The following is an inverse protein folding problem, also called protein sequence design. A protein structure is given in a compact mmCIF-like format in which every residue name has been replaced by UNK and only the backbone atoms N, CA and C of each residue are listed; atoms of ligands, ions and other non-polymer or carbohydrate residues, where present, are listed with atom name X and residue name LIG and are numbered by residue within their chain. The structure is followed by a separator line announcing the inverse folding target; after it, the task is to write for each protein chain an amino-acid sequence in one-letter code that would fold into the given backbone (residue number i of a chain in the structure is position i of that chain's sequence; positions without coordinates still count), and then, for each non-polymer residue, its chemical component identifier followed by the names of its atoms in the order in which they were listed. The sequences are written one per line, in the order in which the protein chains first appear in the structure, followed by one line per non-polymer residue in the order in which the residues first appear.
data_IF_581988141157
#
_entry.id   IF_581988141157
#
_cell.length_a   1.000
_cell.length_b   1.000
_cell.length_c   1.000
_cell.angle_alpha   90.00
_cell.angle_beta   90.00
_cell.angle_gamma   90.00
#
_symmetry.space_group_name_H-M   'P 1'
#
loop_
_entity.id
_entity.type
_entity.pdbx_description
1 polymer ?
#
# COMPACT_ATOMS: atom_id res chain seq x y z
N UNK A 1 -14.53 -20.84 -7.19
CA UNK A 1 -14.48 -20.26 -5.94
C UNK A 1 -13.50 -18.93 -6.38
N UNK A 2 -14.07 -17.67 -6.27
CA UNK A 2 -13.47 -16.52 -6.80
C UNK A 2 -12.10 -16.06 -5.97
N UNK A 3 -11.13 -15.69 -6.16
CA UNK A 3 -9.93 -15.30 -5.15
C UNK A 3 -10.30 -13.92 -4.60
N UNK A 4 -10.42 -14.01 -3.48
CA UNK A 4 -10.58 -12.07 -3.18
C UNK A 4 -9.04 -11.86 -3.29
N UNK A 5 -9.05 -10.40 -3.28
CA UNK A 5 -7.56 -9.62 -3.37
C UNK A 5 -8.74 -8.21 -2.53
N UNK A 6 -7.94 -8.56 -1.41
CA UNK A 6 -8.74 -6.97 -0.66
C UNK A 6 -7.20 -5.84 -0.62
N UNK A 7 -6.38 -6.17 -1.33
CA UNK A 7 -4.92 -5.70 -1.07
C UNK A 7 -5.25 -4.98 -2.63
N UNK A 8 -5.39 -5.36 -3.68
CA UNK A 8 -6.08 -4.79 -4.71
C UNK A 8 -7.27 -3.59 -4.83
N UNK A 9 -8.42 -4.25 -4.05
CA UNK A 9 -9.45 -3.47 -3.96
C UNK A 9 -9.04 -2.21 -3.29
N UNK A 10 -8.42 -2.04 -1.85
CA UNK A 10 -8.11 -1.19 -1.09
C UNK A 10 -6.78 -0.03 -2.34
N UNK A 11 -6.03 -0.74 -3.06
CA UNK A 11 -5.60 -0.07 -3.97
C UNK A 11 -6.12 0.89 -4.97
N UNK A 12 -6.99 -0.05 -5.31
CA UNK A 12 -8.27 0.15 -6.40
C UNK A 12 -8.82 1.73 -5.78
N UNK A 13 -9.37 1.35 -4.93
CA UNK A 13 -10.33 2.84 -4.02
C UNK A 13 -9.39 4.00 -3.14
N UNK A 14 -8.33 3.74 -3.30
CA UNK A 14 -7.54 4.92 -2.85
C UNK A 14 -7.29 5.49 -4.68
N UNK A 15 -6.98 4.64 -5.57
CA UNK A 15 -6.71 5.35 -6.35
C UNK A 15 -7.93 6.39 -6.93
N UNK A 16 -9.00 5.80 -6.81
CA UNK A 16 -10.50 6.22 -7.09
C UNK A 16 -10.70 7.38 -6.91
N UNK A 17 -10.52 7.15 -5.55
CA UNK A 17 -11.01 8.71 -4.19
C UNK A 17 -9.76 9.28 -4.58
N UNK A 18 -8.37 9.46 -5.29
CA UNK A 18 -7.88 10.82 -5.51
C UNK A 18 -8.24 10.82 -6.81
N UNK A 19 -8.85 10.36 -7.46
CA UNK A 19 -9.36 10.79 -9.00
C UNK A 19 -10.65 11.63 -8.92
N UNK A 20 -10.98 11.23 -8.34
CA UNK A 20 -12.58 11.85 -7.52
C UNK A 20 -11.91 13.21 -6.61
N UNK A 21 -10.98 13.18 -6.16
CA UNK A 21 -10.42 14.62 -5.58
C UNK A 21 -11.07 14.02 -4.13
N UNK A 22 -11.37 13.49 -3.21
CA UNK A 22 -12.08 13.45 -2.31
C UNK A 22 -10.99 13.45 -0.68
N UNK A 23 -11.27 13.79 0.06
CA UNK A 23 -10.49 13.97 1.38
C UNK A 23 -9.86 12.98 1.62
N UNK A 24 -10.71 11.63 1.65
CA UNK A 24 -10.94 10.63 2.71
C UNK A 24 -11.15 9.65 2.07
N UNK A 25 -10.79 7.98 1.98
CA UNK A 25 -11.33 6.95 1.89
C UNK A 25 -11.66 5.97 3.03
N UNK A 26 -12.81 5.55 3.28
CA UNK A 26 -13.32 4.02 4.32
C UNK A 26 -13.19 2.97 3.75
N UNK A 27 -12.82 1.94 4.70
CA UNK A 27 -12.66 0.47 3.94
C UNK A 27 -12.86 -0.16 5.38
N UNK A 28 -13.26 -1.53 5.01
CA UNK A 28 -12.96 -2.61 6.31
C UNK A 28 -11.91 -2.67 6.41
N UNK A 29 -11.50 -2.97 7.65
CA UNK A 29 -10.26 -2.65 8.61
C UNK A 29 -9.89 -4.09 8.94
N UNK A 30 -8.18 -4.63 8.13
CA UNK A 30 -7.95 -5.78 8.48
C UNK A 30 -6.08 -5.02 8.59
N UNK A 31 -5.64 -6.22 9.55
CA UNK A 31 -4.14 -5.79 9.74
C UNK A 31 -3.41 -5.66 8.63
N UNK A 32 -3.03 -6.19 7.34
CA UNK A 32 -2.84 -6.10 6.24
C UNK A 32 -3.10 -4.61 5.85
N UNK A 33 -3.62 -4.25 5.92
CA UNK A 33 -4.54 -3.11 5.01
C UNK A 33 -3.62 -1.74 5.69
N UNK A 34 -3.56 -2.24 7.11
CA UNK A 34 -3.28 -1.21 8.35
C UNK A 34 -1.66 -1.02 8.03
N UNK A 35 -1.19 -1.91 8.05
CA UNK A 35 0.61 -1.68 7.57
C UNK A 35 0.67 -1.54 6.21
N UNK A 36 0.43 -1.65 5.70
CA UNK A 36 0.25 -1.02 3.70
C UNK A 36 -0.24 0.34 4.37
N UNK A 37 -0.97 0.79 4.63
CA UNK A 37 -1.22 2.31 5.64
C UNK A 37 -0.40 3.09 5.87
N UNK A 38 0.30 2.14 6.93
CA UNK A 38 1.61 2.71 7.94
C UNK A 38 2.26 3.00 6.76
N UNK A 39 2.61 2.49 5.83
CA UNK A 39 4.16 2.38 5.03
C UNK A 39 3.74 3.51 4.17
N UNK A 40 2.53 3.65 3.81
CA UNK A 40 2.26 5.15 2.90
C UNK A 40 1.97 5.91 3.29
N UNK A 41 2.07 6.48 4.43
CA UNK A 41 1.97 7.51 5.66
C UNK A 41 3.52 7.58 5.32
N UNK A 42 4.11 6.70 6.09
CA UNK A 42 5.91 7.01 6.39
C UNK A 42 6.22 7.69 5.32
N UNK A 43 6.15 7.25 3.97
CA UNK A 43 6.77 7.46 2.72
C UNK A 43 6.11 8.61 2.26
N UNK A 44 4.95 9.54 3.20
CA UNK A 44 4.23 10.37 2.33
C UNK A 44 3.19 10.53 1.35
N UNK A 45 2.85 9.45 1.34
CA UNK A 45 1.79 9.40 -0.01
C UNK A 45 0.26 9.63 0.71
N UNK A 46 0.25 9.73 1.76
CA UNK A 46 -1.11 9.30 2.50
C UNK A 46 -0.92 10.18 3.90
N UNK A 47 -1.66 11.32 3.92
CA UNK A 47 -1.69 12.22 5.23
C UNK A 47 -1.72 11.55 6.70
N UNK A 48 -2.98 10.75 6.97
CA UNK A 48 -3.32 10.02 8.02
C UNK A 48 -3.78 8.90 7.90
N UNK A 49 -3.69 7.86 8.98
CA UNK A 49 -4.28 6.35 8.82
C UNK A 49 -5.07 6.51 10.37
N UNK A 50 -6.34 6.04 10.12
CA UNK A 50 -6.96 6.08 11.36
C UNK A 50 -7.85 4.91 11.71
N UNK A 51 -7.91 3.99 12.71
CA UNK A 51 -9.14 2.80 12.74
C UNK A 51 -10.06 3.08 13.98
N UNK A 52 -11.32 3.15 13.26
CA UNK A 52 -12.68 2.97 14.31
C UNK A 52 -13.27 2.00 14.49
N UNK A 53 -13.56 1.62 15.77
CA UNK A 53 -14.26 0.55 15.92
C UNK A 53 -15.49 0.93 16.57
N UNK A 54 -16.93 0.62 16.03
CA UNK A 54 -17.83 1.16 16.07
C UNK A 54 -19.05 -0.27 15.41
N UNK A 55 -19.59 -1.01 16.45
CA UNK A 55 -20.58 -1.95 16.85
C UNK A 55 -20.11 -3.13 16.82
N UNK A 56 -18.85 -3.46 16.81
CA UNK A 56 -17.88 -4.61 16.80
C UNK A 56 -17.57 -5.02 15.38
N UNK A 57 -17.77 -3.53 14.14
CA UNK A 57 -17.11 -3.45 12.66
C UNK A 57 -16.11 -2.21 12.74
N UNK A 58 -14.79 -2.79 12.90
CA UNK A 58 -13.66 -1.87 12.79
C UNK A 58 -13.75 -1.62 10.82
N UNK A 59 -13.34 -0.21 11.03
CA UNK A 59 -13.23 0.66 9.73
C UNK A 59 -11.86 1.44 9.75
N UNK A 60 -11.29 1.08 8.52
CA UNK A 60 -9.78 2.11 8.39
C UNK A 60 -10.53 3.25 7.68
N UNK A 61 -9.88 4.27 8.08
CA UNK A 61 -9.75 5.37 7.23
C UNK A 61 -8.59 6.31 7.01
N UNK A 62 -8.40 6.61 5.72
CA UNK A 62 -7.18 6.82 5.42
C UNK A 62 -7.59 8.31 4.51
N UNK A 63 -6.49 9.40 5.00
CA UNK A 63 -6.78 10.83 4.65
C UNK A 63 -5.67 11.12 3.35
N UNK A 64 -6.18 11.29 2.52
CA UNK A 64 -5.47 11.48 0.91
C UNK A 64 -4.52 12.28 1.17
N UNK A 65 -3.88 12.56 0.08
CA UNK A 65 -2.61 13.83 0.00
C UNK A 65 -2.37 14.13 -1.47
N UNK A 66 -2.75 16.03 -1.43
CA UNK A 66 -2.46 16.68 -2.80
C UNK A 66 -1.58 17.37 -2.45
N UNK A 67 -1.10 17.93 -3.46
CA UNK A 67 0.13 18.91 -3.77
C UNK A 67 -0.53 19.54 -5.12
N UNK A 68 -0.35 20.95 -4.65
CA UNK A 68 -1.05 21.99 -5.79
C UNK A 68 -2.19 21.17 -6.63
N UNK A 69 -3.39 20.80 -6.09
CA UNK A 69 -4.37 20.40 -6.35
C UNK A 69 -4.32 18.63 -6.94
N UNK A 70 -3.24 18.41 -7.18
CA UNK A 70 -2.69 16.95 -7.97
C UNK A 70 -2.71 16.28 -6.78
N UNK A 71 -2.96 14.86 -7.30
CA UNK A 71 -2.78 13.83 -6.24
C UNK A 71 -1.23 13.58 -6.05
N UNK A 72 -1.18 13.14 -4.77
CA UNK A 72 0.53 13.05 -4.66
C UNK A 72 0.97 10.77 -4.94
N UNK A 73 -0.17 10.60 -5.04
CA UNK A 73 -0.02 9.04 -5.41
C UNK A 73 -0.85 9.19 -7.04
N UNK A 74 0.34 9.05 -8.27
CA UNK A 74 0.14 9.65 -9.53
C UNK A 74 0.14 7.54 -10.15
N UNK A 75 0.57 6.44 -9.60
CA UNK A 75 0.16 5.62 -10.05
C UNK A 75 0.68 4.31 -8.57
N UNK A 76 -0.53 3.41 -9.12
CA UNK A 76 -0.29 2.21 -7.86
C UNK A 76 -0.75 0.83 -9.02
N UNK A 77 0.00 0.25 -9.02
CA UNK A 77 -0.11 -1.12 -9.67
C UNK A 77 0.53 -2.51 -8.46
N UNK A 78 -0.40 -3.24 -9.03
CA UNK A 78 -0.48 -4.40 -7.97
C UNK A 78 0.29 -5.51 -8.72
N UNK A 79 1.08 -6.05 -8.02
CA UNK A 79 2.16 -6.92 -8.01
C UNK A 79 1.78 -8.38 -8.38
N UNK A 80 2.35 -8.64 -7.03
CA UNK A 80 1.82 -10.24 -6.28
C UNK A 80 0.17 -10.03 -5.94
N UNK A 81 -0.06 -10.96 -6.43
CA UNK A 81 -1.71 -11.65 -6.59
C UNK A 81 -2.33 -12.63 -5.74
N UNK A 82 -3.37 -13.25 -5.07
CA UNK A 82 -3.71 -14.37 -4.79
C UNK A 82 -3.58 -16.13 -6.32
N UNK A 83 -3.51 -15.57 -7.11
CA UNK A 83 -3.55 -16.29 -8.25
C UNK A 83 -2.18 -16.63 -8.63
N UNK A 84 -1.10 -15.27 -8.68
CA UNK A 84 0.30 -15.67 -9.03
C UNK A 84 0.97 -14.70 -7.83
N UNK A 85 1.67 -15.12 -6.70
CA UNK A 85 2.48 -14.80 -5.82
C UNK A 85 4.15 -14.60 -6.76
N UNK A 86 4.13 -13.44 -6.46
CA UNK A 86 5.93 -12.96 -7.00
C UNK A 86 6.52 -12.82 -5.20
N UNK A 87 8.02 -13.22 -5.83
CA UNK A 87 8.79 -13.13 -4.29
C UNK A 87 9.94 -13.38 -5.26
N UNK A 88 10.64 -11.56 -4.43
CA UNK A 88 12.21 -11.70 -4.74
C UNK A 88 13.03 -11.89 -3.21
N UNK A 89 14.53 -12.01 -4.00
CA UNK A 89 15.52 -12.56 -2.89
C UNK A 89 15.86 -11.11 -2.60
N UNK A 90 16.33 -10.74 -1.35
CA UNK A 90 17.17 -9.27 -0.88
C UNK A 90 17.70 -8.45 -2.70
N UNK A 91 18.47 -9.22 -2.89
CA UNK A 91 19.48 -8.73 -3.84
C UNK A 91 18.72 -8.45 -5.35
N UNK A 92 17.48 -9.12 -5.64
CA UNK A 92 16.44 -9.02 -6.56
C UNK A 92 15.69 -8.26 -6.24
N UNK A 93 15.11 -7.30 -5.06
CA UNK A 93 14.19 -6.08 -5.09
C UNK A 93 13.94 -5.40 -5.68
N UNK A 94 12.68 -4.97 -6.48
CA UNK A 94 12.55 -4.31 -7.75
C UNK A 94 12.95 -2.75 -6.75
N UNK A 95 13.12 -1.55 -8.11
CA UNK A 95 13.22 -0.46 -7.54
C UNK A 95 11.93 0.09 -8.88
N UNK A 96 11.73 1.12 -8.16
CA UNK A 96 9.85 2.01 -8.55
C UNK A 96 10.67 2.99 -9.47
N UNK A 97 10.61 3.27 -10.67
CA UNK A 97 10.89 4.98 -10.87
C UNK A 97 11.74 5.45 -10.50
N UNK A 98 13.42 4.61 -10.28
CA UNK A 98 14.91 4.96 -9.63
C UNK A 98 14.92 4.95 -8.59
N UNK A 99 13.52 4.55 -7.95
CA UNK A 99 13.81 5.10 -6.25
C UNK A 99 13.20 6.21 -5.90
N UNK A 100 12.28 6.78 -6.92
CA UNK A 100 11.10 7.98 -6.88
C UNK A 100 10.20 7.07 -6.35
N UNK A 101 10.09 6.14 -6.83
CA UNK A 101 8.48 5.65 -5.96
C UNK A 101 9.28 4.40 -4.73
N UNK A 102 7.92 3.44 -4.44
CA UNK A 102 8.49 2.63 -3.74
C UNK A 102 7.76 1.17 -4.25
N UNK A 103 8.25 0.15 -3.59
CA UNK A 103 7.69 -0.88 -3.88
C UNK A 103 7.18 -1.20 -2.55
N UNK A 104 6.09 -2.13 -1.86
CA UNK A 104 5.64 -2.26 -0.83
C UNK A 104 5.78 -4.27 -0.60
N UNK A 105 6.70 -4.19 -0.22
CA UNK A 105 7.34 -5.62 0.21
C UNK A 105 6.57 -6.54 1.69
N UNK A 106 6.12 -7.54 1.51
CA UNK A 106 5.77 -8.52 2.95
C UNK A 106 7.29 -9.34 3.08
N UNK A 107 7.87 -8.98 4.09
CA UNK A 107 8.75 -10.02 4.90
C UNK A 107 8.33 -10.43 6.01
N UNK A 108 9.10 -11.46 6.24
CA UNK A 108 9.19 -11.59 7.55
C UNK A 108 9.14 -10.90 8.84
N UNK A 109 9.66 -10.11 8.36
CA UNK A 109 9.67 -8.64 9.98
C UNK A 109 8.23 -8.16 9.86
N UNK A 110 7.51 -8.12 8.40
CA UNK A 110 6.42 -7.31 8.36
C UNK A 110 6.48 -6.37 7.04
N UNK A 111 5.15 -5.80 7.03
CA UNK A 111 5.12 -5.30 5.59
C UNK A 111 6.52 -3.49 5.37
N UNK A 112 7.00 -3.52 4.37
CA UNK A 112 7.95 -2.38 4.62
C UNK A 112 8.13 -2.15 2.97
N UNK A 113 8.81 -0.61 2.69
CA UNK A 113 9.21 -0.69 1.30
C UNK A 113 10.59 -1.85 0.85
N UNK A 114 10.97 -1.56 -0.72
CA UNK A 114 11.82 -2.36 -0.96
C UNK A 114 13.04 -1.70 -0.44
N UNK A 115 13.08 -0.71 -0.02
CA UNK A 115 14.46 0.35 0.37
C UNK A 115 14.74 -0.29 2.42
N UNK A 116 14.01 -0.15 2.78
CA UNK A 116 13.43 -0.73 4.02
C UNK A 116 14.00 -2.43 4.21
N UNK A 117 13.57 -3.09 2.92
CA UNK A 117 14.24 -4.33 3.05
C UNK A 117 15.52 -4.79 2.67
N UNK A 118 16.10 -4.16 1.98
CA UNK A 118 17.16 -3.97 0.78
C UNK A 118 18.19 -3.80 2.52
N UNK A 119 17.90 -2.42 3.07
CA UNK A 119 18.95 -2.13 4.40
C UNK A 119 18.27 -3.32 5.53
N UNK A 120 17.53 -4.04 5.69
CA UNK A 120 17.34 -5.03 6.19
C UNK A 120 18.24 -6.29 5.89
N UNK A 121 18.37 -6.54 5.12
CA UNK A 121 19.21 -7.77 3.89
C UNK A 121 18.17 -8.61 3.64
N UNK A 122 17.21 -8.08 3.72
CA UNK A 122 15.62 -9.27 3.63
C UNK A 122 14.90 -9.02 2.61
N UNK A 123 14.38 -10.13 1.44
CA UNK A 123 13.75 -10.67 0.55
C UNK A 123 12.07 -10.66 1.38
N UNK A 124 11.49 -10.63 0.08
CA UNK A 124 9.69 -11.18 0.32
C UNK A 124 8.76 -11.21 -0.63
N UNK A 125 7.24 -10.89 -0.64
CA UNK A 125 6.53 -10.72 -1.43
C UNK A 125 5.98 -9.51 -2.00
N UNK A 126 6.01 -8.89 -3.17
CA UNK A 126 6.22 -7.77 -4.15
C UNK A 126 4.88 -7.97 -3.93
N UNK A 127 4.45 -6.71 -3.22
CA UNK A 127 2.72 -6.59 -3.15
C UNK A 127 2.26 -5.82 -4.42
N UNK A 128 2.99 -4.84 -4.25
CA UNK A 128 2.49 -3.51 -5.24
C UNK A 128 3.54 -2.34 -5.57
N UNK A 129 3.31 -1.93 -6.43
CA UNK A 129 4.59 -0.79 -6.46
C UNK A 129 3.35 0.93 -6.51
N UNK A 130 3.89 1.88 -5.77
CA UNK A 130 3.41 2.77 -5.75
C UNK A 130 4.31 4.23 -5.95
N UNK A 131 3.72 4.85 -7.15
CA UNK A 131 4.84 6.14 -7.50
C UNK A 131 4.04 7.74 -7.51
#
# INVERSE_FOLDING_TARGET
MSMQDTVADMLTSVRNAQMAKKQTVSMPNSKLKVAIANVLQQEGYISNVEVADAEGKATLTLTLKYFEGKPVIETVKRVSRPGLRQYRGKDALPSVKQGLGIAIVSTSKGIMTDRAARAAGIGGEVIAFVS
#
